data_IF_504950182666
#
_entry.id   IF_504950182666
#
_cell.length_a   1.000
_cell.length_b   1.000
_cell.length_c   1.000
_cell.angle_alpha   90.00
_cell.angle_beta   90.00
_cell.angle_gamma   90.00
#
_symmetry.space_group_name_H-M   'P 1'
#
loop_
_entity.id
_entity.type
_entity.pdbx_description
1 polymer ?
#
# COMPACT_ATOMS: atom_id res chain seq x y z
N UNK A 1 36.35 82.39 76.90
CA UNK A 1 35.39 81.52 76.22
C UNK A 1 36.19 80.69 75.18
N UNK A 2 36.94 79.60 75.43
CA UNK A 2 38.01 78.76 74.72
C UNK A 2 37.02 78.09 73.82
N UNK A 3 37.76 77.83 72.82
CA UNK A 3 37.84 76.60 71.53
C UNK A 3 36.92 75.70 71.43
N UNK A 4 35.62 75.74 71.80
CA UNK A 4 34.48 74.34 72.48
C UNK A 4 33.93 74.44 70.76
N UNK A 5 33.30 75.31 70.12
CA UNK A 5 32.66 74.86 68.70
C UNK A 5 33.60 74.34 67.83
N UNK A 6 35.07 74.63 67.71
CA UNK A 6 36.08 73.98 66.16
C UNK A 6 36.29 72.80 66.88
N UNK A 7 35.92 72.41 68.22
CA UNK A 7 36.41 70.66 69.06
C UNK A 7 35.05 70.09 68.15
N UNK A 8 34.19 70.70 68.15
CA UNK A 8 32.94 69.83 68.32
C UNK A 8 33.03 69.55 66.54
N UNK A 9 33.17 70.31 65.73
CA UNK A 9 33.76 70.88 64.10
C UNK A 9 34.37 69.60 63.74
N UNK A 10 35.72 69.65 64.29
CA UNK A 10 36.74 69.49 64.08
C UNK A 10 36.45 67.33 64.37
N UNK A 11 35.71 66.74 65.71
CA UNK A 11 35.26 65.69 65.91
C UNK A 11 34.31 64.65 64.73
N UNK A 12 32.95 66.04 64.67
CA UNK A 12 32.39 65.48 63.38
C UNK A 12 32.72 65.44 62.68
N UNK A 13 33.85 66.35 61.54
CA UNK A 13 33.94 66.23 60.42
C UNK A 13 35.43 64.86 60.54
N UNK A 14 36.21 64.29 61.29
CA UNK A 14 36.53 63.27 61.78
C UNK A 14 36.12 61.84 61.39
N UNK A 15 34.89 62.14 62.56
CA UNK A 15 33.62 61.01 62.02
C UNK A 15 33.09 61.12 60.72
N UNK A 16 32.59 61.77 60.23
CA UNK A 16 31.46 61.94 58.72
C UNK A 16 32.81 61.44 58.09
N UNK A 17 34.54 61.69 57.92
CA UNK A 17 35.51 60.94 56.69
C UNK A 17 35.60 59.43 56.99
N UNK A 18 35.60 59.38 58.37
CA UNK A 18 35.47 57.97 58.89
C UNK A 18 34.24 57.02 58.39
N UNK A 19 33.29 57.32 58.42
CA UNK A 19 31.79 56.74 58.15
C UNK A 19 31.88 56.74 56.63
N UNK A 20 32.23 57.88 55.40
CA UNK A 20 32.63 57.90 54.30
C UNK A 20 33.71 57.12 53.91
N UNK A 21 35.03 56.61 54.27
CA UNK A 21 36.18 55.84 54.19
C UNK A 21 35.17 54.49 54.66
N UNK A 22 34.47 54.29 55.52
CA UNK A 22 34.23 52.71 55.85
C UNK A 22 32.93 52.51 54.77
N UNK A 23 31.93 53.11 54.51
CA UNK A 23 31.13 53.39 53.34
C UNK A 23 31.77 52.75 51.91
N UNK A 24 32.44 53.82 51.39
CA UNK A 24 33.47 53.49 50.69
C UNK A 24 34.07 52.19 50.73
N UNK A 25 34.78 52.03 51.16
CA UNK A 25 35.26 50.22 51.86
C UNK A 25 34.50 49.39 51.54
N UNK A 26 33.43 49.40 52.48
CA UNK A 26 31.91 48.70 52.32
C UNK A 26 31.71 48.23 50.47
N UNK A 27 31.57 49.50 49.87
CA UNK A 27 30.60 49.36 48.84
C UNK A 27 32.17 48.79 47.28
N UNK A 28 33.25 49.24 47.94
CA UNK A 28 34.39 48.05 47.30
C UNK A 28 34.23 46.74 47.69
N UNK A 29 34.24 46.69 48.82
CA UNK A 29 34.26 44.95 48.63
C UNK A 29 32.43 44.64 48.64
N UNK A 30 31.63 45.50 49.05
CA UNK A 30 30.32 44.61 48.57
C UNK A 30 29.47 44.39 47.01
N UNK A 31 31.05 45.39 46.39
CA UNK A 31 30.70 45.64 45.14
C UNK A 31 30.67 43.82 44.15
N UNK A 32 29.23 44.23 43.03
CA UNK A 32 29.60 43.22 42.21
C UNK A 32 30.99 42.99 41.22
N UNK A 33 31.25 41.73 41.14
CA UNK A 33 32.54 41.33 40.76
C UNK A 33 31.91 41.33 38.90
N UNK A 34 32.24 42.61 38.45
CA UNK A 34 31.92 42.74 37.22
C UNK A 34 33.06 41.94 36.42
N UNK A 35 34.55 42.05 36.45
CA UNK A 35 35.64 41.37 36.01
C UNK A 35 34.84 39.58 35.92
N UNK A 36 34.54 39.48 36.92
CA UNK A 36 34.32 37.57 37.00
C UNK A 36 32.75 37.39 36.54
N UNK A 37 32.32 38.49 35.95
CA UNK A 37 30.67 38.23 35.15
C UNK A 37 30.96 38.91 33.75
N UNK A 38 32.12 39.74 33.53
CA UNK A 38 32.66 39.31 32.22
C UNK A 38 33.46 38.36 31.34
N UNK A 39 34.16 37.43 32.50
CA UNK A 39 34.79 35.95 32.05
C UNK A 39 33.60 35.31 31.85
N UNK A 40 32.23 35.09 32.17
CA UNK A 40 31.19 34.63 32.44
C UNK A 40 30.41 34.42 31.26
N UNK A 41 30.65 35.25 30.70
CA UNK A 41 29.61 35.21 29.38
C UNK A 41 30.83 34.85 28.18
N UNK A 42 30.60 33.85 28.31
CA UNK A 42 31.21 32.71 27.07
C UNK A 42 31.00 32.96 25.52
N UNK A 43 29.82 33.95 25.66
CA UNK A 43 29.35 34.12 23.65
C UNK A 43 29.41 35.24 23.26
N UNK A 44 30.31 36.64 24.58
CA UNK A 44 30.78 37.75 23.96
C UNK A 44 31.91 38.22 24.35
N UNK A 45 32.55 39.07 23.34
CA UNK A 45 33.57 39.26 23.96
C UNK A 45 33.79 40.94 24.31
N UNK A 46 34.52 41.30 25.51
CA UNK A 46 34.70 42.53 26.05
C UNK A 46 36.31 43.16 25.70
N UNK A 47 36.33 43.83 24.86
CA UNK A 47 37.68 44.39 25.03
C UNK A 47 37.91 45.38 25.46
N UNK A 48 38.86 45.79 26.27
CA UNK A 48 39.46 47.08 26.97
C UNK A 48 40.03 48.01 26.15
N UNK A 49 40.09 48.86 25.51
CA UNK A 49 40.60 49.68 25.21
C UNK A 49 41.08 50.80 26.19
N UNK A 50 42.22 51.16 26.64
CA UNK A 50 42.96 51.92 27.31
C UNK A 50 43.85 52.90 26.45
N UNK A 51 43.03 54.26 26.42
CA UNK A 51 43.88 55.78 25.87
C UNK A 51 44.35 56.30 27.02
N UNK A 52 45.41 57.27 26.42
CA UNK A 52 46.03 58.14 27.68
C UNK A 52 44.81 59.00 28.76
N UNK A 53 43.65 59.54 27.78
CA UNK A 53 42.42 60.20 28.64
C UNK A 53 41.54 59.38 29.11
N UNK A 54 41.39 58.28 28.86
CA UNK A 54 39.87 57.17 29.32
C UNK A 54 40.29 55.91 28.52
N UNK A 55 39.32 55.08 30.00
CA UNK A 55 39.16 53.72 29.29
C UNK A 55 37.81 53.29 29.16
N UNK A 56 37.65 52.54 27.64
CA UNK A 56 36.97 52.27 27.19
C UNK A 56 37.11 50.50 26.93
N UNK A 57 35.21 50.36 27.38
CA UNK A 57 34.93 49.06 27.42
C UNK A 57 34.19 48.66 26.24
N UNK A 58 34.38 47.31 25.09
CA UNK A 58 33.35 47.58 24.30
C UNK A 58 33.13 45.68 24.07
N UNK A 59 31.99 45.59 24.01
CA UNK A 59 31.23 44.66 24.20
C UNK A 59 31.32 44.09 22.23
N UNK A 60 32.00 42.93 21.78
CA UNK A 60 31.14 42.02 20.84
C UNK A 60 30.83 40.70 20.81
N UNK A 61 29.80 40.29 19.88
CA UNK A 61 29.03 38.94 20.42
C UNK A 61 30.04 38.05 19.61
N UNK A 62 30.53 36.95 19.57
CA UNK A 62 31.03 36.06 18.95
C UNK A 62 30.50 35.29 17.77
N UNK A 63 29.51 35.44 17.65
CA UNK A 63 28.83 34.08 17.32
C UNK A 63 28.17 35.16 15.94
N UNK A 64 29.29 34.76 14.47
CA UNK A 64 28.60 35.07 13.10
C UNK A 64 27.40 34.67 12.74
N UNK A 65 27.27 33.38 12.75
CA UNK A 65 26.18 32.72 12.76
C UNK A 65 24.63 32.66 13.05
N UNK A 66 24.51 33.92 13.96
CA UNK A 66 22.90 34.23 14.54
C UNK A 66 22.46 35.04 13.34
N UNK A 67 21.48 34.78 12.71
CA UNK A 67 20.73 36.07 12.22
C UNK A 67 19.84 36.78 13.40
N UNK A 68 20.80 37.62 14.38
CA UNK A 68 20.58 38.61 15.00
C UNK A 68 21.92 39.92 14.95
N UNK A 69 21.31 40.72 14.82
CA UNK A 69 22.12 42.14 14.97
C UNK A 69 23.30 41.87 15.78
N UNK A 70 24.11 42.76 15.04
CA UNK A 70 25.52 42.45 15.81
C UNK A 70 25.76 43.49 16.65
N UNK A 71 25.65 43.07 18.06
CA UNK A 71 26.14 44.35 19.59
C UNK A 71 27.37 44.75 19.72
N UNK A 72 27.49 45.93 19.08
CA UNK A 72 28.81 46.45 19.05
C UNK A 72 28.53 47.95 20.38
N UNK A 73 29.00 47.70 21.49
CA UNK A 73 28.15 48.61 22.03
C UNK A 73 29.68 48.90 23.14
N UNK A 74 30.21 50.09 22.84
CA UNK A 74 31.32 50.80 23.81
C UNK A 74 30.48 51.75 25.17
N UNK A 75 31.14 51.73 25.64
CA UNK A 75 30.92 52.61 27.03
C UNK A 75 32.12 52.94 28.20
N UNK A 76 32.28 53.48 28.99
CA UNK A 76 33.31 54.47 29.55
C UNK A 76 33.37 53.49 31.08
N UNK A 77 31.82 52.23 31.86
CA UNK A 77 31.68 51.53 32.65
C UNK A 77 31.22 50.41 32.26
N UNK A 78 32.10 49.70 32.57
CA UNK A 78 32.25 47.82 32.31
C UNK A 78 30.39 47.26 33.03
N UNK A 79 30.24 47.49 34.13
CA UNK A 79 28.88 47.18 33.62
C UNK A 79 27.83 47.73 32.91
N UNK A 80 27.96 48.71 32.43
CA UNK A 80 26.93 48.94 31.07
C UNK A 80 26.98 48.08 29.71
N UNK A 81 28.00 47.50 29.99
CA UNK A 81 28.45 46.68 28.75
C UNK A 81 28.18 45.31 28.77
N UNK A 82 28.10 44.36 29.62
CA UNK A 82 28.03 43.48 30.62
C UNK A 82 26.38 43.42 30.92
N UNK A 83 26.07 44.71 31.12
CA UNK A 83 24.10 44.74 30.74
C UNK A 83 23.01 44.35 29.63
N UNK A 84 24.14 45.32 28.60
CA UNK A 84 23.72 45.15 27.16
C UNK A 84 23.67 43.69 26.65
N UNK A 85 25.07 43.17 26.67
CA UNK A 85 25.52 41.61 26.52
C UNK A 85 23.96 40.71 27.32
N UNK A 86 23.71 40.71 28.35
CA UNK A 86 22.32 40.39 29.07
C UNK A 86 21.42 40.95 28.28
N UNK A 87 20.84 41.86 27.99
CA UNK A 87 19.72 42.34 27.70
C UNK A 87 19.45 41.77 26.07
N UNK A 88 20.84 41.97 25.77
CA UNK A 88 20.91 41.28 23.81
C UNK A 88 20.70 39.49 23.89
N UNK A 89 21.21 38.88 24.82
CA UNK A 89 20.64 37.40 24.76
C UNK A 89 19.43 37.37 25.46
N UNK A 90 18.67 38.59 26.34
CA UNK A 90 17.07 38.52 26.51
C UNK A 90 16.04 38.78 26.07
N UNK A 91 15.88 39.44 24.49
CA UNK A 91 16.18 39.82 23.49
C UNK A 91 16.08 38.64 22.27
N UNK A 92 17.05 38.32 22.20
CA UNK A 92 16.76 37.36 21.29
C UNK A 92 16.50 35.26 22.06
N UNK A 93 16.52 35.13 23.01
CA UNK A 93 15.77 34.33 23.77
C UNK A 93 14.42 34.62 23.67
N UNK A 94 14.05 36.10 24.02
CA UNK A 94 12.17 36.41 23.89
C UNK A 94 11.97 36.63 22.31
N UNK A 95 12.76 36.56 21.39
CA UNK A 95 12.58 36.82 19.99
C UNK A 95 12.39 35.22 19.27
N UNK A 96 13.17 34.16 20.04
CA UNK A 96 12.62 32.75 19.73
C UNK A 96 11.46 31.90 20.29
N UNK A 97 11.23 32.51 21.63
CA UNK A 97 10.36 32.05 22.79
C UNK A 97 8.75 32.07 20.99
N UNK A 98 8.30 34.31 21.11
CA UNK A 98 8.01 34.47 20.52
C UNK A 98 7.65 33.36 18.95
N UNK A 99 8.66 33.01 18.58
CA UNK A 99 8.96 32.34 17.38
C UNK A 99 8.43 31.14 17.40
N UNK A 100 8.28 30.51 18.12
CA UNK A 100 7.95 28.87 18.76
C UNK A 100 6.91 29.03 19.15
N UNK A 101 6.33 29.91 20.26
CA UNK A 101 5.19 29.97 20.71
C UNK A 101 3.87 29.04 19.91
N UNK A 102 3.69 30.00 18.74
CA UNK A 102 3.01 29.45 17.56
C UNK A 102 2.67 27.62 17.17
N UNK A 103 3.71 27.50 17.15
CA UNK A 103 4.29 26.01 16.54
C UNK A 103 3.84 25.10 17.28
N UNK A 104 3.45 24.68 18.62
CA UNK A 104 2.96 23.62 18.84
C UNK A 104 1.13 23.56 18.58
N UNK A 105 0.79 24.78 18.92
CA UNK A 105 -0.90 24.59 18.45
C UNK A 105 -1.29 24.74 16.83
N UNK A 106 0.04 24.94 15.70
CA UNK A 106 -0.05 24.83 14.31
C UNK A 106 0.05 23.09 14.43
N UNK A 107 1.06 22.55 15.10
CA UNK A 107 1.19 21.04 15.09
C UNK A 107 -0.44 20.28 15.52
N UNK A 108 -0.35 20.67 16.50
CA UNK A 108 -1.48 19.84 17.21
C UNK A 108 -2.72 19.86 16.08
N UNK A 109 -3.27 21.13 15.47
CA UNK A 109 -4.07 21.61 14.91
C UNK A 109 -4.21 20.02 13.33
N UNK A 110 -2.84 20.43 12.73
CA UNK A 110 -2.65 19.15 11.94
C UNK A 110 -2.30 17.64 12.24
N UNK A 111 -2.09 17.64 13.50
CA UNK A 111 -2.44 16.64 14.58
C UNK A 111 -3.66 15.60 14.18
N UNK A 112 -4.65 16.82 14.74
CA UNK A 112 -5.92 16.47 15.11
C UNK A 112 -6.57 16.04 13.60
N UNK A 113 -6.34 17.00 12.01
CA UNK A 113 -6.42 16.80 11.41
C UNK A 113 -6.56 15.57 10.44
N UNK A 114 -5.16 14.88 10.79
CA UNK A 114 -4.64 13.53 10.17
C UNK A 114 -5.35 12.25 11.20
N UNK A 115 -5.58 12.89 11.97
CA UNK A 115 -6.22 11.61 12.66
C UNK A 115 -7.39 11.42 12.61
N UNK A 116 -8.56 12.52 12.22
CA UNK A 116 -9.50 12.21 11.54
C UNK A 116 -9.63 12.22 10.00
N UNK A 117 -8.44 12.32 9.06
CA UNK A 117 -8.53 11.78 7.98
C UNK A 117 -8.47 10.17 8.28
N UNK A 118 -7.29 9.63 9.03
CA UNK A 118 -6.59 8.28 9.18
C UNK A 118 -8.36 7.53 9.83
N UNK A 119 -8.80 7.94 10.20
CA UNK A 119 -10.25 7.40 10.84
C UNK A 119 -11.00 7.48 9.69
N UNK A 120 -11.59 8.01 9.02
CA UNK A 120 -12.07 8.01 7.43
C UNK A 120 -11.84 7.33 6.93
N UNK A 121 -10.38 7.06 6.29
CA UNK A 121 -9.95 6.21 5.45
C UNK A 121 -9.94 4.65 6.00
N UNK A 122 -9.45 4.47 7.00
CA UNK A 122 -9.80 3.23 7.92
C UNK A 122 -11.13 2.21 7.70
N UNK A 123 -12.65 3.14 8.03
CA UNK A 123 -13.98 2.79 7.75
C UNK A 123 -13.94 2.95 5.82
N UNK A 124 -13.47 3.75 4.91
CA UNK A 124 -13.49 3.54 3.80
C UNK A 124 -13.19 2.06 3.24
N UNK A 125 -11.49 1.76 4.06
CA UNK A 125 -10.83 0.30 3.41
C UNK A 125 -11.84 -0.82 4.54
N UNK A 126 -12.63 -0.78 5.28
CA UNK A 126 -13.33 -1.99 5.88
C UNK A 126 -14.07 -1.92 5.43
N UNK A 127 -15.09 -0.80 4.42
CA UNK A 127 -16.19 -0.79 3.20
C UNK A 127 -15.74 -1.69 2.29
N UNK A 128 -14.91 -1.24 1.81
CA UNK A 128 -14.04 -2.03 0.92
C UNK A 128 -13.77 -3.21 0.73
N UNK A 129 -13.28 -3.62 2.15
CA UNK A 129 -12.99 -5.28 2.66
C UNK A 129 -14.28 -5.86 2.28
N UNK A 130 -14.97 -5.55 3.17
CA UNK A 130 -16.45 -6.37 2.96
C UNK A 130 -17.34 -6.52 1.50
N UNK A 131 -16.81 -5.47 0.96
CA UNK A 131 -17.44 -5.33 -0.62
C UNK A 131 -16.49 -6.56 -1.21
N UNK A 132 -15.41 -6.45 -1.40
CA UNK A 132 -14.50 -7.24 -1.83
C UNK A 132 -14.20 -9.51 -1.23
N UNK A 133 -15.21 -9.27 0.02
CA UNK A 133 -15.08 -10.50 0.47
C UNK A 133 -17.31 -10.82 -0.42
N UNK A 134 -17.49 -9.96 -0.43
CA UNK A 134 -18.81 -10.20 -1.45
C UNK A 134 -18.47 -10.85 -2.66
N UNK A 135 -18.04 -9.98 -2.90
CA UNK A 135 -17.71 -10.17 -4.79
C UNK A 135 -16.85 -11.43 -4.95
N UNK A 136 -16.11 -11.99 -3.71
CA UNK A 136 -14.96 -12.73 -3.93
C UNK A 136 -16.25 -14.50 -3.80
N UNK A 137 -16.74 -13.99 -2.92
CA UNK A 137 -18.03 -15.02 -2.57
C UNK A 137 -18.82 -15.79 -3.41
N UNK A 138 -19.22 -14.30 -4.19
CA UNK A 138 -20.46 -14.44 -5.32
C UNK A 138 -19.21 -15.56 -5.84
N UNK A 139 -18.36 -14.68 -6.56
CA UNK A 139 -17.20 -15.10 -7.60
C UNK A 139 -17.29 -16.89 -7.75
N UNK A 140 -16.93 -17.60 -6.47
CA UNK A 140 -16.12 -18.66 -6.09
C UNK A 140 -17.96 -20.00 -6.12
N UNK A 141 -18.82 -19.07 -5.89
CA UNK A 141 -20.18 -19.82 -6.19
C UNK A 141 -20.13 -19.95 -7.55
N UNK A 142 -20.01 -18.96 -8.53
CA UNK A 142 -20.45 -19.08 -10.01
C UNK A 142 -19.97 -19.64 -10.91
N UNK A 143 -18.31 -20.26 -10.12
CA UNK A 143 -17.19 -20.99 -10.74
C UNK A 143 -17.89 -22.48 -10.34
N UNK A 144 -18.39 -22.49 -9.24
CA UNK A 144 -18.85 -23.99 -8.89
C UNK A 144 -19.81 -24.24 -9.11
N UNK A 145 -20.79 -23.57 -9.57
CA UNK A 145 -22.14 -23.47 -10.95
C UNK A 145 -21.78 -23.93 -12.25
N UNK A 146 -20.85 -22.99 -12.49
CA UNK A 146 -20.06 -23.28 -13.95
C UNK A 146 -19.89 -24.56 -13.64
N UNK A 147 -18.50 -24.98 -12.97
CA UNK A 147 -18.01 -26.46 -12.90
C UNK A 147 -19.21 -27.33 -12.95
N UNK A 148 -19.76 -27.36 -11.94
CA UNK A 148 -21.25 -28.72 -12.27
C UNK A 148 -21.68 -28.65 -13.42
N UNK A 149 -22.38 -27.37 -13.91
CA UNK A 149 -22.92 -27.34 -15.06
C UNK A 149 -21.90 -27.82 -16.54
N UNK A 150 -20.72 -27.77 -16.81
CA UNK A 150 -19.72 -27.93 -17.34
C UNK A 150 -19.03 -29.59 -17.47
N UNK A 151 -19.79 -30.31 -16.02
CA UNK A 151 -18.97 -31.84 -16.00
C UNK A 151 -20.46 -32.45 -17.02
N UNK A 152 -21.84 -32.06 -16.05
CA UNK A 152 -23.12 -32.27 -16.87
C UNK A 152 -23.19 -32.42 -18.33
N UNK A 153 -22.45 -31.37 -19.14
CA UNK A 153 -22.50 -30.82 -20.79
C UNK A 153 -21.42 -32.01 -21.08
N UNK A 154 -20.53 -32.66 -20.17
CA UNK A 154 -19.43 -33.14 -20.94
C UNK A 154 -19.53 -34.62 -20.88
N UNK A 155 -20.84 -35.35 -19.28
CA UNK A 155 -21.44 -36.14 -19.33
C UNK A 155 -22.33 -36.60 -20.54
N UNK A 156 -23.12 -35.43 -20.78
CA UNK A 156 -23.98 -35.89 -21.74
C UNK A 156 -23.57 -36.10 -23.54
N UNK A 157 -22.52 -35.04 -23.25
CA UNK A 157 -21.40 -35.70 -24.39
C UNK A 157 -21.05 -36.73 -24.64
N UNK A 158 -20.65 -37.33 -23.64
CA UNK A 158 -20.10 -38.42 -23.27
C UNK A 158 -20.73 -40.06 -23.83
N UNK A 159 -22.53 -39.80 -22.97
CA UNK A 159 -23.35 -40.62 -23.57
C UNK A 159 -23.70 -40.62 -25.02
N UNK A 160 -24.28 -39.17 -26.04
CA UNK A 160 -24.17 -38.85 -27.28
C UNK A 160 -23.50 -39.76 -27.84
N UNK A 161 -21.92 -39.59 -27.60
CA UNK A 161 -21.01 -40.10 -28.49
C UNK A 161 -20.78 -41.77 -28.35
N UNK A 162 -20.95 -42.36 -27.16
CA UNK A 162 -21.34 -43.71 -27.15
C UNK A 162 -22.54 -43.90 -27.59
N UNK A 163 -24.10 -43.39 -27.72
CA UNK A 163 -24.83 -44.17 -28.58
C UNK A 163 -24.60 -43.78 -29.83
N UNK A 164 -23.98 -42.89 -30.44
CA UNK A 164 -23.97 -42.59 -32.26
C UNK A 164 -22.60 -43.44 -32.14
N UNK A 165 -21.76 -43.93 -31.80
CA UNK A 165 -21.12 -44.98 -31.72
C UNK A 165 -21.66 -46.87 -32.32
N UNK A 166 -22.53 -47.01 -31.21
CA UNK A 166 -23.53 -48.15 -31.04
C UNK A 166 -24.41 -48.36 -32.33
N UNK A 167 -24.95 -46.32 -32.64
CA UNK A 167 -25.66 -46.83 -34.12
C UNK A 167 -24.76 -47.07 -35.63
N UNK A 168 -23.65 -46.70 -35.36
CA UNK A 168 -22.52 -46.82 -36.48
C UNK A 168 -22.09 -47.91 -36.32
N UNK A 169 -22.14 -48.99 -35.28
CA UNK A 169 -21.76 -50.69 -35.59
C UNK A 169 -23.28 -51.27 -35.96
N UNK A 170 -24.38 -50.67 -35.33
CA UNK A 170 -25.52 -51.15 -36.14
C UNK A 170 -25.72 -51.16 -37.06
N UNK A 171 -25.72 -50.24 -38.18
CA UNK A 171 -25.87 -49.79 -39.32
C UNK A 171 -24.61 -50.63 -39.80
N UNK A 172 -23.34 -50.63 -39.67
CA UNK A 172 -22.72 -51.50 -40.10
C UNK A 172 -23.03 -53.24 -40.38
N UNK A 173 -23.35 -53.48 -39.13
CA UNK A 173 -23.96 -54.62 -39.50
C UNK A 173 -25.24 -55.12 -40.00
N UNK A 174 -26.17 -53.95 -39.85
CA UNK A 174 -27.27 -53.96 -40.69
C UNK A 174 -27.03 -54.37 -42.13
N UNK A 175 -25.95 -53.50 -42.42
CA UNK A 175 -25.58 -53.32 -44.32
C UNK A 175 -24.99 -54.68 -44.72
N UNK A 176 -24.04 -55.34 -43.68
CA UNK A 176 -23.84 -56.90 -44.02
C UNK A 176 -24.79 -57.90 -43.70
N UNK A 177 -25.86 -57.67 -43.07
CA UNK A 177 -27.00 -58.43 -43.16
C UNK A 177 -27.74 -58.11 -44.19
N UNK A 178 -27.82 -56.94 -44.98
CA UNK A 178 -29.08 -56.47 -46.19
C UNK A 178 -28.34 -57.12 -47.48
N UNK A 179 -26.59 -57.07 -47.24
CA UNK A 179 -25.75 -57.84 -48.35
C UNK A 179 -26.14 -59.47 -48.39
N UNK A 180 -25.86 -59.78 -47.19
CA UNK A 180 -26.46 -61.82 -47.10
C UNK A 180 -27.56 -62.00 -47.78
N UNK A 181 -28.49 -60.96 -46.90
CA UNK A 181 -29.96 -61.67 -47.79
C UNK A 181 -30.08 -61.04 -49.60
N UNK A 182 -29.43 -60.37 -49.79
CA UNK A 182 -29.63 -59.66 -51.45
C UNK A 182 -28.89 -61.16 -52.17
N UNK A 183 -28.15 -61.82 -51.38
CA UNK A 183 -27.21 -63.15 -51.96
C UNK A 183 -28.02 -64.06 -52.22
N UNK A 184 -28.52 -64.15 -51.04
CA UNK A 184 -29.05 -65.80 -50.18
C UNK A 184 -30.84 -65.20 -51.49
N UNK A 185 -31.51 -63.99 -52.02
CA UNK A 185 -32.41 -64.01 -52.54
C UNK A 185 -31.89 -64.49 -54.22
N UNK A 186 -30.68 -63.95 -54.54
CA UNK A 186 -30.24 -64.52 -55.87
C UNK A 186 -29.87 -65.92 -56.31
N UNK A 187 -29.59 -66.54 -54.74
CA UNK A 187 -29.55 -67.86 -55.03
C UNK A 187 -30.69 -68.50 -54.96
N UNK A 188 -31.57 -68.15 -53.95
CA UNK A 188 -33.25 -68.80 -54.06
C UNK A 188 -33.75 -68.56 -55.56
N UNK A 189 -33.32 -67.20 -56.39
CA UNK A 189 -34.04 -67.05 -57.47
C UNK A 189 -33.42 -67.89 -59.36
N UNK A 190 -32.24 -68.17 -58.75
CA UNK A 190 -31.50 -69.26 -59.54
C UNK A 190 -32.24 -70.50 -59.71
N UNK A 191 -32.16 -70.67 -57.87
CA UNK A 191 -32.86 -72.66 -57.91
C UNK A 191 -34.34 -72.61 -58.28
N UNK A 192 -34.81 -71.44 -58.07
CA UNK A 192 -36.13 -71.73 -59.09
C UNK A 192 -36.06 -71.82 -60.35
N UNK A 193 -35.38 -71.03 -61.06
CA UNK A 193 -35.15 -71.16 -62.21
C UNK A 193 -34.69 -72.37 -62.31
N UNK A 194 -33.94 -73.13 -62.22
CA UNK A 194 -32.90 -74.97 -62.18
C UNK A 194 -34.37 -75.55 -62.04
N UNK A 195 -34.84 -75.35 -61.19
CA UNK A 195 -36.57 -76.15 -60.47
C UNK A 195 -37.20 -76.05 -61.93
N UNK A 196 -37.64 -74.60 -62.25
CA UNK A 196 -38.84 -74.72 -63.40
C UNK A 196 -38.40 -75.70 -64.54
N UNK A 197 -37.09 -74.91 -65.16
CA UNK A 197 -36.31 -75.97 -66.25
C UNK A 197 -36.11 -77.61 -66.21
N UNK A 198 -36.16 -78.34 -64.77
CA UNK A 198 -36.53 -79.85 -64.79
C UNK A 198 -37.51 -80.05 -64.53
N UNK A 199 -38.32 -79.18 -63.59
CA UNK A 199 -39.95 -79.73 -64.36
C UNK A 199 -40.75 -79.67 -65.98
N UNK A 200 -40.21 -78.70 -66.59
CA UNK A 200 -40.51 -78.41 -68.28
C UNK A 200 -40.21 -79.94 -68.39
N UNK A 201 -38.71 -80.11 -68.54
CA UNK A 201 -37.99 -81.69 -68.92
C UNK A 201 -38.80 -83.10 -68.73
N UNK A 202 -38.97 -82.80 -66.96
CA UNK A 202 -39.96 -83.66 -66.35
C UNK A 202 -41.26 -83.93 -67.39
N UNK A 203 -42.09 -82.53 -67.96
CA UNK A 203 -43.20 -82.91 -68.16
C UNK A 203 -43.26 -83.50 -69.68
N UNK A 204 -41.76 -82.86 -70.57
CA UNK A 204 -41.86 -83.22 -71.91
C UNK A 204 -41.25 -84.57 -71.65
N UNK A 205 -41.03 -85.56 -70.76
CA UNK A 205 -40.16 -87.02 -70.59
C UNK A 205 -41.73 -87.95 -70.79
N UNK A 206 -42.67 -87.18 -69.93
CA UNK A 206 -44.02 -87.52 -69.24
C UNK A 206 -44.79 -87.76 -70.66
N UNK A 207 -44.65 -86.50 -71.35
CA UNK A 207 -45.60 -86.84 -72.91
C UNK A 207 -45.09 -87.48 -73.61
N UNK A 208 -43.67 -87.59 -73.94
CA UNK A 208 -42.91 -88.90 -74.35
C UNK A 208 -43.71 -90.03 -74.23
N UNK A 209 -43.56 -90.49 -72.93
CA UNK A 209 -44.15 -91.52 -72.74
C UNK A 209 -45.17 -91.87 -72.18
N UNK A 210 -46.13 -90.73 -72.49
CA UNK A 210 -47.58 -91.08 -72.64
C UNK A 210 -48.07 -91.34 -74.25
N UNK A 211 -47.40 -90.33 -74.90
CA UNK A 211 -47.42 -90.70 -76.72
C UNK A 211 -47.00 -92.35 -76.73
N UNK A 212 -45.45 -92.54 -76.23
CA UNK A 212 -45.27 -94.23 -76.09
C UNK A 212 -46.03 -95.33 -76.10
N UNK A 213 -46.87 -94.88 -74.52
CA UNK A 213 -47.85 -95.86 -74.24
C UNK A 213 -48.82 -96.07 -74.96
N UNK A 214 -49.82 -94.82 -75.31
CA UNK A 214 -50.97 -94.76 -75.93
C UNK A 214 -50.49 -95.42 -77.92
N UNK A 215 -48.98 -95.14 -78.14
CA UNK A 215 -48.98 -96.03 -79.24
C UNK A 215 -48.53 -97.74 -78.92
N UNK A 216 -47.96 -98.34 -77.93
CA UNK A 216 -47.83 -99.50 -76.93
C UNK A 216 -49.53 -100.17 -77.10
N UNK A 217 -50.32 -99.20 -76.85
CA UNK A 217 -51.51 -99.93 -76.47
C UNK A 217 -51.98 -100.00 -78.27
N UNK A 218 -52.38 -99.40 -79.08
CA UNK A 218 -53.02 -99.38 -79.99
C UNK A 218 -52.38 -100.68 -81.17
N UNK A 219 -51.05 -100.98 -80.63
CA UNK A 219 -50.54 -101.77 -81.62
C UNK A 219 -50.51 -103.52 -81.01
N UNK A 220 -51.34 -103.01 -79.91
CA UNK A 220 -51.94 -104.39 -78.93
C UNK A 220 -53.29 -104.82 -79.19
N UNK A 221 -54.30 -103.54 -79.50
CA UNK A 221 -55.56 -103.97 -80.31
C UNK A 221 -55.73 -104.12 -81.48
N UNK A 222 -54.59 -104.59 -82.69
CA UNK A 222 -54.73 -105.02 -84.00
C UNK A 222 -54.28 -106.97 -83.76
#
# INVERSE_FOLDING_TARGET
MKNNMGKVLVVLTTFLSVAFLGFSFAAKIAGTNWEGEAAALEKYTIEKSVSEKETTYTVKNNIEHAKQEPLSKTSKVLPEVIVAAYSHEEKALRDKIEALEPEPAKLKKIQDEFIAQQKLDLKAMEGREADLQKIFSTQVKTIQELSVEGDKIAQEALTVWKEGELRREDVARLRNHLEELEVDQFQSLEQKKRLQDELSRMRGVLARLQRRNVQLKSSYEE
#
